data_IF_586829940222
#
_entry.id   IF_586829940222
#
_cell.length_a   1.000
_cell.length_b   1.000
_cell.length_c   1.000
_cell.angle_alpha   90.00
_cell.angle_beta   90.00
_cell.angle_gamma   90.00
#
_symmetry.space_group_name_H-M   'P 1'
#
loop_
_entity.id
_entity.type
_entity.pdbx_description
1 polymer ?
#
# COMPACT_ATOMS: atom_id res chain seq x y z
N UNK A 1 -19.89 11.77 18.05
CA UNK A 1 -21.14 11.10 18.12
C UNK A 1 -22.21 10.62 17.07
N UNK A 2 -22.03 11.22 15.61
CA UNK A 2 -23.52 11.68 15.06
C UNK A 2 -23.43 9.93 13.94
N UNK A 3 -24.26 9.43 13.59
CA UNK A 3 -24.97 8.13 12.48
C UNK A 3 -23.86 7.75 11.18
N UNK A 4 -23.02 7.44 11.55
CA UNK A 4 -21.96 6.49 10.72
C UNK A 4 -22.55 5.46 9.81
N UNK A 5 -23.93 5.33 10.25
CA UNK A 5 -24.69 3.65 10.01
C UNK A 5 -25.59 4.55 8.07
N UNK A 6 -25.22 5.76 7.62
CA UNK A 6 -26.19 6.46 6.83
C UNK A 6 -25.69 6.42 4.95
N UNK A 7 -24.39 5.85 5.26
CA UNK A 7 -23.32 6.13 4.21
C UNK A 7 -23.79 4.77 3.09
N UNK A 8 -24.42 4.13 2.99
CA UNK A 8 -24.64 2.80 2.60
C UNK A 8 -24.86 2.99 0.58
N UNK A 9 -24.13 2.00 0.21
CA UNK A 9 -23.83 2.07 -1.15
C UNK A 9 -25.70 1.67 -1.80
N UNK A 10 -26.16 1.16 -1.29
CA UNK A 10 -27.71 0.64 -1.37
C UNK A 10 -28.39 2.28 -1.73
N UNK A 11 -28.42 2.90 -0.26
CA UNK A 11 -28.89 4.06 -0.01
C UNK A 11 -29.00 4.87 -1.07
N UNK A 12 -27.26 4.84 -1.43
CA UNK A 12 -27.29 5.98 -2.26
C UNK A 12 -27.76 5.98 -4.05
N UNK A 13 -27.99 4.40 -4.89
CA UNK A 13 -28.19 4.43 -5.95
C UNK A 13 -29.83 4.58 -5.51
N UNK A 14 -30.40 4.28 -4.36
CA UNK A 14 -31.93 4.07 -4.18
C UNK A 14 -32.03 5.92 -4.26
N UNK A 15 -31.27 6.93 -3.66
CA UNK A 15 -31.63 8.26 -3.69
C UNK A 15 -32.11 8.83 -4.94
N UNK A 16 -32.92 9.74 -4.87
CA UNK A 16 -33.50 10.87 -6.25
C UNK A 16 -32.07 11.41 -7.05
N UNK A 17 -31.77 11.47 -6.03
CA UNK A 17 -30.18 12.30 -6.38
C UNK A 17 -28.85 12.32 -5.69
N UNK A 18 -28.18 11.39 -6.08
CA UNK A 18 -26.97 10.25 -5.51
C UNK A 18 -25.96 11.38 -4.90
N UNK A 19 -25.54 12.69 -5.52
CA UNK A 19 -24.81 13.59 -5.24
C UNK A 19 -24.68 14.48 -3.70
N UNK A 20 -26.47 14.78 -4.19
CA UNK A 20 -26.61 15.63 -2.70
C UNK A 20 -27.11 14.61 -1.59
N UNK A 21 -27.66 13.35 -2.06
CA UNK A 21 -27.06 12.56 -0.85
C UNK A 21 -25.97 12.04 -0.42
N UNK A 22 -24.82 11.91 -1.04
CA UNK A 22 -23.11 12.07 -0.81
C UNK A 22 -22.70 12.96 0.10
N UNK A 23 -23.45 14.04 -0.03
CA UNK A 23 -22.50 15.40 0.29
C UNK A 23 -23.31 15.28 1.79
N UNK A 24 -24.34 15.42 2.04
CA UNK A 24 -25.28 15.22 3.47
C UNK A 24 -24.95 14.39 4.36
N UNK A 25 -24.75 12.84 3.92
CA UNK A 25 -24.77 11.69 4.51
C UNK A 25 -23.48 11.07 4.65
N UNK A 26 -21.99 11.26 3.34
CA UNK A 26 -21.41 10.43 3.49
C UNK A 26 -19.51 11.74 3.70
N UNK A 27 -19.68 11.75 5.30
CA UNK A 27 -18.33 12.24 5.26
C UNK A 27 -16.93 11.19 5.47
N UNK A 28 -16.32 11.51 4.33
CA UNK A 28 -15.32 10.58 4.24
C UNK A 28 -14.09 11.71 4.90
N UNK A 29 -13.69 11.30 6.43
CA UNK A 29 -12.09 12.10 6.78
C UNK A 29 -10.92 11.51 6.09
N UNK A 30 -10.76 11.73 5.01
CA UNK A 30 -9.45 11.50 4.17
C UNK A 30 -9.40 12.85 3.32
N UNK A 31 -8.13 13.15 2.94
CA UNK A 31 -7.85 13.78 2.08
C UNK A 31 -8.19 14.29 0.33
N UNK A 32 -8.90 13.17 0.20
CA UNK A 32 -9.64 13.14 -1.29
C UNK A 32 -11.58 12.20 -0.81
N UNK A 33 -11.89 12.97 -0.91
CA UNK A 33 -13.40 12.38 -0.59
C UNK A 33 -13.79 11.68 -2.11
N UNK A 34 -13.74 10.33 -2.06
CA UNK A 34 -13.58 9.20 -3.36
C UNK A 34 -15.14 9.23 -3.66
N UNK A 35 -16.28 9.15 -2.69
CA UNK A 35 -17.21 9.13 -3.07
C UNK A 35 -18.08 10.23 -3.36
N UNK A 36 -17.75 11.42 -3.09
CA UNK A 36 -18.36 13.15 -3.77
C UNK A 36 -17.15 12.77 -5.05
N UNK A 37 -16.16 12.32 -5.40
CA UNK A 37 -15.85 12.50 -6.51
C UNK A 37 -16.89 11.78 -7.40
N UNK A 38 -16.80 10.08 -7.18
CA UNK A 38 -17.47 9.44 -8.42
C UNK A 38 -19.09 9.70 -8.81
N UNK A 39 -19.72 10.20 -7.53
CA UNK A 39 -21.28 10.81 -7.84
C UNK A 39 -21.15 12.07 -7.92
N UNK A 40 -20.68 12.92 -7.62
CA UNK A 40 -20.72 14.61 -8.24
C UNK A 40 -19.86 14.84 -9.16
N UNK A 41 -18.54 14.56 -9.73
CA UNK A 41 -17.70 15.07 -10.50
C UNK A 41 -17.88 14.51 -11.42
N UNK A 42 -17.48 12.65 -11.75
CA UNK A 42 -18.05 11.84 -12.36
C UNK A 42 -18.97 11.67 -13.11
N UNK A 43 -20.19 11.85 -12.02
CA UNK A 43 -21.03 11.09 -12.59
C UNK A 43 -21.79 9.80 -12.51
N UNK A 44 -21.10 9.29 -12.24
CA UNK A 44 -21.43 7.71 -11.95
C UNK A 44 -20.64 7.01 -13.56
N UNK A 45 -20.02 8.15 -14.09
CA UNK A 45 -19.16 7.29 -15.13
C UNK A 45 -18.38 5.99 -14.99
N UNK A 46 -18.43 4.68 -15.08
CA UNK A 46 -17.60 3.73 -14.66
C UNK A 46 -16.18 3.78 -16.13
N UNK A 47 -16.80 4.31 -16.94
CA UNK A 47 -15.54 4.15 -18.17
C UNK A 47 -14.78 5.16 -18.26
N UNK A 48 -14.81 6.14 -17.60
CA UNK A 48 -13.95 7.33 -16.56
C UNK A 48 -13.32 6.77 -15.77
N UNK A 49 -14.07 6.22 -14.65
CA UNK A 49 -13.14 5.25 -13.43
C UNK A 49 -12.11 4.93 -13.81
N UNK A 50 -12.65 4.03 -14.50
CA UNK A 50 -11.80 2.88 -15.16
C UNK A 50 -10.18 3.16 -15.65
N UNK A 51 -10.45 4.09 -16.66
CA UNK A 51 -9.86 4.91 -17.41
C UNK A 51 -8.36 5.84 -16.53
N UNK A 52 -9.36 6.33 -15.31
CA UNK A 52 -8.52 7.28 -14.27
C UNK A 52 -7.95 6.40 -13.29
N UNK A 53 -8.43 4.87 -12.77
CA UNK A 53 -7.58 3.79 -11.70
C UNK A 53 -6.59 3.16 -12.98
N UNK A 54 -6.43 3.06 -14.21
CA UNK A 54 -5.25 2.34 -14.96
C UNK A 54 -4.15 3.35 -14.77
N UNK A 55 -4.35 5.09 -15.28
CA UNK A 55 -3.64 6.08 -15.83
C UNK A 55 -3.15 6.74 -14.42
N UNK A 56 -3.88 7.39 -13.64
CA UNK A 56 -3.34 8.00 -12.12
C UNK A 56 -1.66 6.23 -11.96
N UNK A 57 -2.40 5.51 -11.33
CA UNK A 57 -1.05 4.89 -10.71
C UNK A 57 0.11 4.65 -11.63
N UNK A 58 -0.23 4.27 -12.98
CA UNK A 58 1.09 4.30 -13.80
C UNK A 58 1.73 5.13 -13.97
N UNK A 59 0.61 6.96 -13.58
CA UNK A 59 1.79 8.06 -13.91
C UNK A 59 2.68 8.03 -12.41
N UNK A 60 1.71 7.75 -11.50
CA UNK A 60 2.52 7.80 -10.10
C UNK A 60 3.64 7.10 -10.34
N UNK A 61 3.73 6.00 -10.76
CA UNK A 61 4.80 4.70 -10.33
C UNK A 61 6.03 5.82 -11.29
N UNK A 62 5.84 5.80 -12.47
CA UNK A 62 6.76 6.93 -13.33
C UNK A 62 7.26 8.02 -12.17
N UNK A 63 6.24 8.69 -11.86
CA UNK A 63 6.80 10.11 -10.98
C UNK A 63 8.03 9.48 -10.31
N UNK A 64 7.30 8.35 -9.00
CA UNK A 64 8.43 7.74 -8.22
C UNK A 64 9.00 7.46 -8.47
N UNK A 65 9.57 6.28 -9.86
CA UNK A 65 10.43 5.82 -10.34
C UNK A 65 11.72 6.66 -10.42
N UNK A 66 11.10 7.99 -11.35
CA UNK A 66 12.18 9.13 -11.71
C UNK A 66 12.86 10.36 -10.43
N UNK A 67 11.69 10.33 -9.78
CA UNK A 67 12.44 11.10 -8.51
C UNK A 67 12.67 10.38 -7.43
N UNK A 68 12.92 9.21 -7.44
CA UNK A 68 13.86 8.14 -6.91
C UNK A 68 14.73 8.16 -7.04
N UNK A 69 15.31 8.28 -8.49
CA UNK A 69 16.22 7.66 -9.33
C UNK A 69 17.41 9.24 -8.73
N UNK A 70 16.69 10.15 -9.47
CA UNK A 70 17.80 11.77 -9.12
C UNK A 70 17.74 11.90 -7.67
N UNK A 71 16.70 11.73 -6.95
CA UNK A 71 16.47 12.60 -5.21
C UNK A 71 17.18 11.21 -4.25
N UNK A 72 16.78 10.29 -4.06
CA UNK A 72 16.58 9.61 -2.90
C UNK A 72 17.50 8.69 -3.15
N UNK A 73 18.29 8.34 -4.49
CA UNK A 73 19.23 7.53 -4.50
C UNK A 73 20.71 8.13 -4.37
N UNK A 74 20.77 9.89 -4.65
CA UNK A 74 22.00 10.60 -4.30
C UNK A 74 21.80 10.88 -2.47
N UNK A 75 20.53 10.84 -2.28
CA UNK A 75 20.77 11.05 -0.96
C UNK A 75 21.57 9.81 0.24
N UNK A 76 20.93 8.43 -0.53
CA UNK A 76 21.19 7.48 0.24
C UNK A 76 22.77 7.37 -0.35
N UNK A 77 23.42 7.57 -1.54
CA UNK A 77 24.85 7.71 -1.34
C UNK A 77 25.43 8.83 -0.11
N UNK A 78 24.88 9.80 0.00
CA UNK A 78 25.48 10.84 1.09
C UNK A 78 25.52 10.00 2.16
N UNK A 79 24.53 9.60 2.46
CA UNK A 79 24.29 8.88 3.92
C UNK A 79 25.19 8.01 4.28
N UNK A 80 25.27 7.07 3.01
CA UNK A 80 26.36 5.91 3.07
C UNK A 80 27.57 6.30 3.51
N UNK A 81 27.92 7.25 2.32
CA UNK A 81 29.61 7.95 2.95
C UNK A 81 29.54 8.42 4.18
N UNK A 82 28.81 9.06 4.55
CA UNK A 82 28.78 9.79 6.02
C UNK A 82 28.95 9.14 7.44
N UNK A 83 28.13 7.88 7.00
CA UNK A 83 27.95 7.17 8.21
C UNK A 83 29.11 6.05 7.93
N UNK A 84 29.61 6.00 6.86
CA UNK A 84 30.43 4.70 6.16
C UNK A 84 29.99 3.43 6.10
N UNK A 85 28.59 3.55 5.64
CA UNK A 85 27.78 2.29 5.60
C UNK A 85 27.53 1.27 4.37
N UNK A 86 27.64 0.46 4.16
CA UNK A 86 27.69 -0.37 2.66
C UNK A 86 26.37 -0.13 1.97
N UNK A 87 26.27 0.20 0.52
CA UNK A 87 25.35 0.54 -0.37
C UNK A 87 23.88 -0.37 0.45
N UNK A 88 24.39 -1.85 -0.02
CA UNK A 88 23.45 -2.69 0.69
C UNK A 88 22.59 -2.32 2.21
N UNK A 89 23.11 -2.66 2.82
CA UNK A 89 22.81 -2.11 4.55
C UNK A 89 22.27 -0.70 4.83
N UNK A 90 22.47 0.37 3.66
CA UNK A 90 21.45 1.51 3.55
C UNK A 90 20.21 1.41 2.50
N UNK A 91 19.95 0.46 1.90
CA UNK A 91 19.29 0.10 1.16
C UNK A 91 18.21 -0.70 1.42
N UNK A 92 18.73 -2.01 2.51
CA UNK A 92 17.99 -2.60 3.17
C UNK A 92 17.20 -1.73 4.50
N UNK A 93 17.87 -1.15 4.74
CA UNK A 93 17.75 -1.00 6.63
C UNK A 93 16.96 0.62 6.47
N UNK A 94 17.47 1.73 5.78
CA UNK A 94 17.15 3.04 6.09
C UNK A 94 15.99 3.28 5.15
N UNK A 95 16.18 2.65 4.05
CA UNK A 95 15.57 3.21 2.51
C UNK A 95 14.59 2.23 3.03
N UNK A 96 14.06 0.92 3.40
CA UNK A 96 13.15 0.17 4.11
C UNK A 96 11.93 1.27 5.21
N UNK A 97 12.97 0.89 5.95
CA UNK A 97 12.69 2.51 7.00
C UNK A 97 11.77 3.39 6.67
N UNK A 98 12.16 3.80 5.90
CA UNK A 98 11.80 5.30 5.24
C UNK A 98 10.25 5.28 4.25
N UNK A 99 10.07 3.81 3.68
CA UNK A 99 8.78 3.51 2.95
C UNK A 99 8.01 3.22 3.93
N UNK A 100 8.33 2.20 4.98
CA UNK A 100 7.83 1.43 5.63
C UNK A 100 7.32 2.07 6.66
N UNK A 101 7.78 3.68 7.45
CA UNK A 101 7.03 3.96 8.26
C UNK A 101 5.90 4.97 8.31
N UNK A 102 5.35 5.72 7.05
CA UNK A 102 4.16 6.24 6.62
C UNK A 102 3.23 4.84 6.62
N UNK A 103 3.12 3.68 6.42
CA UNK A 103 2.34 2.67 6.37
C UNK A 103 2.10 2.19 7.67
N UNK A 104 3.14 2.39 8.56
CA UNK A 104 3.30 2.09 10.09
C UNK A 104 1.67 2.64 10.36
N UNK A 105 1.85 3.85 10.68
CA UNK A 105 1.16 5.25 10.97
C UNK A 105 -0.56 5.17 10.50
N UNK A 106 -0.48 4.94 9.05
CA UNK A 106 -1.27 4.76 8.16
C UNK A 106 -2.75 3.42 9.10
N UNK A 107 -1.45 2.09 9.24
CA UNK A 107 -2.09 1.19 10.15
C UNK A 107 -2.43 1.55 11.33
N UNK A 108 -1.68 2.27 12.14
CA UNK A 108 -2.21 2.82 13.53
C UNK A 108 -3.53 3.68 13.45
N UNK A 109 -3.70 4.10 12.50
CA UNK A 109 -5.12 4.73 12.41
C UNK A 109 -6.34 4.14 12.16
N UNK A 110 -5.91 3.46 10.89
CA UNK A 110 -6.76 2.52 10.38
C UNK A 110 -7.34 1.21 11.52
N UNK A 111 -6.12 0.80 12.30
CA UNK A 111 -6.71 -0.24 13.11
C UNK A 111 -7.57 0.60 14.24
N UNK A 112 -7.47 2.23 15.16
CA UNK A 112 -8.31 2.52 15.65
C UNK A 112 -9.75 2.96 15.14
N UNK A 113 -10.14 2.26 13.89
CA UNK A 113 -10.91 2.43 13.03
C UNK A 113 -12.27 1.70 13.54
N UNK A 114 -13.36 1.30 14.03
CA UNK A 114 -14.42 0.28 13.73
C UNK A 114 -14.94 -0.21 12.53
N UNK A 115 -14.39 0.71 11.75
CA UNK A 115 -15.19 0.24 10.42
C UNK A 115 -14.01 -0.58 9.28
N UNK A 116 -13.97 -1.70 9.38
CA UNK A 116 -13.38 -2.22 8.75
C UNK A 116 -11.64 -2.30 8.32
N UNK A 117 -10.96 -1.10 9.33
CA UNK A 117 -10.30 -0.51 8.25
C UNK A 117 -8.52 -1.63 8.38
N UNK A 118 -8.83 -2.54 9.22
CA UNK A 118 -7.73 -3.54 9.61
C UNK A 118 -8.19 -4.80 8.15
N UNK A 119 -8.79 -4.66 7.32
CA UNK A 119 -8.86 -5.52 5.99
C UNK A 119 -8.61 -4.48 5.45
N UNK A 120 -8.59 -3.33 5.00
CA UNK A 120 -8.10 -2.26 4.08
C UNK A 120 -6.49 -2.10 4.41
N UNK A 121 -6.06 -2.11 5.60
CA UNK A 121 -4.31 -2.52 6.03
C UNK A 121 -4.12 -3.46 4.90
N UNK A 122 -4.67 -5.09 5.70
CA UNK A 122 -4.12 -5.90 5.35
C UNK A 122 -3.93 -6.36 3.68
N UNK A 123 -5.12 -5.98 2.76
CA UNK A 123 -5.15 -5.55 1.32
C UNK A 123 -4.06 -4.91 1.09
N UNK A 124 -3.73 -3.54 1.71
CA UNK A 124 -2.76 -2.56 1.18
C UNK A 124 -1.47 -3.13 0.94
N UNK A 125 -0.97 -3.83 2.22
CA UNK A 125 0.31 -4.77 2.18
C UNK A 125 0.21 -5.72 1.32
N UNK A 126 -0.54 -6.51 1.52
CA UNK A 126 -0.47 -7.72 -0.06
C UNK A 126 -0.53 -7.40 -1.03
N UNK A 127 -1.58 -6.50 -1.59
CA UNK A 127 -1.36 -5.72 -2.70
C UNK A 127 -0.23 -4.90 -3.15
N UNK A 128 0.69 -4.30 -2.36
CA UNK A 128 1.64 -3.71 -2.47
C UNK A 128 2.68 -4.54 -2.55
N UNK A 129 3.05 -5.74 -1.83
CA UNK A 129 3.80 -7.12 -1.93
C UNK A 129 3.77 -7.47 -3.09
N UNK A 130 2.04 -7.68 -3.76
CA UNK A 130 2.27 -8.45 -5.09
C UNK A 130 2.68 -7.44 -6.13
N UNK A 131 2.15 -6.02 -6.04
CA UNK A 131 2.71 -4.85 -7.09
C UNK A 131 4.25 -4.95 -7.42
N UNK A 132 5.51 -5.31 -5.97
CA UNK A 132 6.48 -5.48 -6.45
C UNK A 132 7.21 -6.26 -6.73
N UNK A 133 6.70 -7.54 -6.06
CA UNK A 133 6.87 -8.82 -6.91
C UNK A 133 6.79 -9.22 -8.39
N UNK A 134 5.73 -8.69 -8.97
CA UNK A 134 5.03 -8.92 -9.92
C UNK A 134 5.96 -7.65 -11.00
N UNK A 135 5.57 -6.60 -10.90
CA UNK A 135 5.42 -5.15 -11.69
C UNK A 135 7.19 -4.58 -11.87
N UNK A 136 7.51 -4.48 -10.57
CA UNK A 136 8.48 -4.07 -10.14
C UNK A 136 9.78 -4.80 -10.69
N UNK A 137 9.97 -6.12 -9.93
CA UNK A 137 10.84 -7.03 -9.81
C UNK A 137 11.05 -7.26 -11.19
N UNK A 138 9.96 -7.33 -12.62
CA UNK A 138 10.10 -7.81 -13.82
C UNK A 138 10.71 -6.58 -14.33
N UNK A 139 10.07 -5.42 -14.48
CA UNK A 139 10.96 -4.27 -15.13
C UNK A 139 12.46 -4.17 -14.35
N UNK A 140 12.99 -4.40 -13.19
CA UNK A 140 14.05 -4.65 -12.90
C UNK A 140 14.71 -5.84 -14.08
N UNK A 141 14.30 -6.94 -13.48
CA UNK A 141 14.76 -8.05 -14.48
C UNK A 141 15.21 -7.62 -15.89
N UNK A 142 13.97 -7.46 -16.46
CA UNK A 142 14.02 -7.06 -18.38
C UNK A 142 15.04 -5.73 -18.45
N UNK A 143 15.63 -4.94 -17.56
CA UNK A 143 16.54 -3.39 -17.52
C UNK A 143 18.03 -4.06 -17.48
N UNK A 144 17.91 -5.15 -16.41
CA UNK A 144 19.12 -5.58 -16.01
C UNK A 144 19.56 -6.53 -17.09
N UNK A 145 20.69 -6.17 -17.79
CA UNK A 145 21.12 -6.92 -18.75
C UNK A 145 21.51 -8.37 -18.21
N UNK A 146 22.44 -8.16 -17.57
CA UNK A 146 23.19 -9.48 -16.40
C UNK A 146 22.81 -9.61 -14.81
N UNK A 147 22.21 -10.33 -14.58
CA UNK A 147 21.88 -10.90 -12.68
C UNK A 147 22.73 -11.98 -12.36
N UNK A 148 23.93 -11.94 -11.36
CA UNK A 148 24.26 -12.43 -10.84
C UNK A 148 23.33 -13.10 -9.44
N UNK A 149 22.93 -13.97 -9.55
CA UNK A 149 22.12 -14.21 -8.02
C UNK A 149 22.70 -15.30 -7.19
N UNK A 150 22.96 -14.90 -6.34
CA UNK A 150 23.26 -16.31 -5.15
C UNK A 150 22.13 -17.37 -4.92
N UNK A 151 21.96 -18.50 -5.40
CA UNK A 151 20.64 -19.38 -5.56
C UNK A 151 20.33 -19.72 -4.06
N UNK A 152 20.95 -19.59 -2.81
CA UNK A 152 21.01 -19.94 -1.64
C UNK A 152 19.74 -19.11 -1.04
N UNK A 153 20.92 -17.80 -0.80
CA UNK A 153 20.39 -16.39 -0.11
C UNK A 153 18.66 -16.26 -0.84
N UNK A 154 18.61 -16.18 -2.68
CA UNK A 154 17.55 -15.96 -3.47
C UNK A 154 16.78 -16.76 -2.27
N UNK A 155 16.60 -18.15 -3.09
CA UNK A 155 15.97 -19.21 -2.33
C UNK A 155 14.89 -18.93 -0.61
N UNK A 156 15.97 -18.52 -0.04
CA UNK A 156 16.19 -18.39 1.38
C UNK A 156 15.07 -17.36 1.77
N UNK A 157 15.43 -16.11 0.71
CA UNK A 157 14.52 -14.59 0.77
C UNK A 157 13.35 -14.91 0.07
N UNK A 158 13.36 -15.49 -0.34
CA UNK A 158 11.52 -16.26 -1.09
C UNK A 158 10.65 -16.82 -0.44
N UNK A 159 11.64 -18.21 -0.08
CA UNK A 159 10.89 -18.96 1.29
C UNK A 159 10.17 -18.06 2.56
N UNK A 160 11.27 -17.04 3.19
CA UNK A 160 10.33 -16.39 3.95
C UNK A 160 9.75 -15.77 3.54
N UNK A 161 9.78 -15.42 2.40
CA UNK A 161 8.80 -14.07 1.82
C UNK A 161 7.32 -14.87 1.43
N UNK A 162 7.33 -16.13 0.99
CA UNK A 162 5.98 -16.85 0.86
C UNK A 162 5.37 -17.46 2.13
N UNK A 163 6.54 -17.40 2.96
CA UNK A 163 5.70 -17.96 4.41
C UNK A 163 5.63 -17.01 5.37
N UNK A 164 5.80 -15.44 5.31
CA UNK A 164 5.03 -14.28 5.54
C UNK A 164 3.75 -13.96 4.90
N UNK A 165 3.53 -13.95 3.67
CA UNK A 165 1.89 -14.03 3.10
C UNK A 165 1.22 -15.19 3.19
N UNK A 166 1.76 -16.51 3.57
CA UNK A 166 0.86 -17.27 4.23
C UNK A 166 0.01 -16.65 5.36
N UNK A 167 0.92 -16.50 6.63
CA UNK A 167 0.33 -15.96 7.97
C UNK A 167 -0.22 -15.07 7.62
N UNK A 168 -0.25 -13.56 6.95
CA UNK A 168 -0.98 -12.95 6.55
C UNK A 168 -2.42 -13.37 6.13
N UNK A 169 -2.45 -14.31 5.30
CA UNK A 169 -3.49 -14.97 4.68
C UNK A 169 -4.25 -15.45 5.64
N UNK A 170 -3.54 -16.64 6.05
CA UNK A 170 -3.77 -16.95 7.67
C UNK A 170 -4.95 -16.34 8.45
N UNK A 171 -4.31 -14.97 8.83
CA UNK A 171 -5.09 -14.07 9.70
C UNK A 171 -6.35 -13.63 8.68
N UNK A 172 -6.06 -12.86 7.87
CA UNK A 172 -7.09 -12.73 7.48
C UNK A 172 -8.48 -13.60 7.11
N UNK A 173 -8.57 -15.10 7.26
CA UNK A 173 -9.69 -16.28 7.44
C UNK A 173 -9.66 -16.12 8.56
N UNK A 174 -9.08 -15.90 9.96
CA UNK A 174 -9.67 -15.59 11.23
C UNK A 174 -10.13 -14.00 11.46
N UNK A 175 -10.01 -13.01 10.52
CA UNK A 175 -10.74 -11.89 10.61
C UNK A 175 -10.76 -10.96 11.98
N UNK A 176 -9.51 -11.64 12.82
CA UNK A 176 -8.87 -10.54 13.62
C UNK A 176 -7.40 -10.83 14.02
N UNK A 177 -6.67 -9.81 14.64
CA UNK A 177 -5.67 -9.47 14.87
C UNK A 177 -5.09 -9.10 15.97
N UNK A 178 -4.24 -10.00 16.55
CA UNK A 178 -4.16 -10.19 17.84
C UNK A 178 -2.67 -9.42 18.27
N UNK A 179 -2.66 -9.04 19.37
CA UNK A 179 -0.76 -8.45 19.95
C UNK A 179 -0.16 -10.07 19.55
N UNK A 180 -0.35 -10.93 19.90
CA UNK A 180 0.52 -11.99 19.96
C UNK A 180 1.04 -12.39 18.11
N UNK A 181 -0.51 -12.30 16.90
CA UNK A 181 -0.01 -12.52 16.31
C UNK A 181 1.10 -10.89 15.43
N UNK A 182 0.75 -10.33 15.87
CA UNK A 182 1.73 -9.08 15.67
C UNK A 182 3.63 -9.44 16.12
N UNK A 183 3.37 -9.84 17.14
CA UNK A 183 4.93 -10.18 17.58
C UNK A 183 5.46 -11.26 16.98
N UNK A 184 4.49 -12.16 15.87
CA UNK A 184 4.96 -12.85 15.17
C UNK A 184 5.69 -12.23 14.10
N UNK A 185 5.20 -11.09 13.68
CA UNK A 185 5.60 -10.42 12.46
C UNK A 185 6.92 -9.69 12.77
N UNK A 186 7.04 -9.36 13.97
CA UNK A 186 8.36 -8.46 14.37
C UNK A 186 9.36 -9.56 14.74
N UNK A 187 9.57 -11.00 14.98
CA UNK A 187 10.40 -12.19 15.28
C UNK A 187 10.47 -12.98 14.23
N UNK A 188 10.34 -12.43 13.24
CA UNK A 188 10.59 -13.48 11.70
C UNK A 188 11.12 -11.63 10.53
N UNK A 189 10.94 -10.25 11.16
CA UNK A 189 11.53 -9.66 10.55
C UNK A 189 13.44 -9.52 11.50
N UNK A 190 13.09 -9.62 12.83
CA UNK A 190 14.49 -9.21 12.86
C UNK A 190 15.49 -10.96 12.69
#
# INVERSE_FOLDING_TARGET
MQEINQCNQKQIIQSINSCQYVIQYCQDYQQINFTEFYFCTINENVLVLDILTIFVPLLSFQILSSTSEIYLSASLQKISNFFKFSQTFTAITILAFGNGAPDIFTALIAGKSQNGGINMIIGSIFGAGLFVTTITLSKVIQNAKRIKIDQKIFLRDILFYIFAQLIILFYTFIGKVTWYMSSLFISLYI
#
